data_IF_917595306986
#
_entry.id   IF_917595306986
#
_cell.length_a   1.000
_cell.length_b   1.000
_cell.length_c   1.000
_cell.angle_alpha   90.00
_cell.angle_beta   90.00
_cell.angle_gamma   90.00
#
_symmetry.space_group_name_H-M   'P 1'
#
loop_
_entity.id
_entity.type
_entity.pdbx_description
1 polymer ?
#
# COMPACT_ATOMS: atom_id res chain seq x y z
N UNK A 1 -13.41 -6.14 43.06
CA UNK A 1 -14.33 -5.64 42.70
C UNK A 1 -13.44 -4.42 41.43
N UNK A 2 -13.55 -5.12 40.36
CA UNK A 2 -12.79 -4.44 39.02
C UNK A 2 -13.41 -3.29 38.45
N UNK A 3 -13.17 -2.09 39.05
CA UNK A 3 -13.88 -0.46 38.55
C UNK A 3 -13.95 -0.74 36.71
N UNK A 4 -14.95 -1.05 36.13
CA UNK A 4 -14.83 -1.08 34.85
C UNK A 4 -14.82 0.66 34.11
N UNK A 5 -13.56 1.05 33.65
CA UNK A 5 -13.26 2.60 33.60
C UNK A 5 -14.63 2.42 32.02
N UNK A 6 -15.15 3.49 32.31
CA UNK A 6 -15.54 4.39 31.28
C UNK A 6 -15.39 5.00 30.24
N UNK A 7 -15.69 4.54 29.21
CA UNK A 7 -14.68 5.34 27.78
C UNK A 7 -15.34 6.88 27.67
N UNK A 8 -14.59 7.81 27.35
CA UNK A 8 -14.56 9.36 27.31
C UNK A 8 -15.52 9.43 25.34
N UNK A 9 -16.40 10.45 25.04
CA UNK A 9 -17.37 10.47 24.00
C UNK A 9 -16.36 10.76 22.92
N UNK A 10 -15.20 10.97 23.30
CA UNK A 10 -13.97 11.07 21.86
C UNK A 10 -13.33 9.90 21.77
N UNK A 11 -13.26 8.67 22.69
CA UNK A 11 -13.22 7.24 22.49
C UNK A 11 -13.60 6.47 21.75
N UNK A 12 -14.91 6.76 21.73
CA UNK A 12 -16.38 6.60 21.03
C UNK A 12 -16.29 6.92 20.03
N UNK A 13 -16.43 8.28 19.73
CA UNK A 13 -16.10 8.40 18.39
C UNK A 13 -15.00 7.97 17.84
N UNK A 14 -13.64 7.89 18.03
CA UNK A 14 -12.69 7.27 17.47
C UNK A 14 -13.21 5.96 17.28
N UNK A 15 -13.69 5.34 17.79
CA UNK A 15 -14.27 3.60 17.12
C UNK A 15 -14.39 3.46 16.75
N UNK A 16 -15.84 4.58 16.44
CA UNK A 16 -16.96 4.67 15.41
C UNK A 16 -16.32 4.79 13.76
N UNK A 17 -15.14 5.57 13.65
CA UNK A 17 -13.89 5.97 12.41
C UNK A 17 -13.22 4.81 12.42
N UNK A 18 -12.65 4.01 13.23
CA UNK A 18 -12.17 2.85 13.09
C UNK A 18 -13.25 1.73 12.01
N UNK A 19 -14.35 1.63 13.27
CA UNK A 19 -15.65 0.63 12.62
C UNK A 19 -15.96 0.79 11.09
N UNK A 20 -16.26 1.75 10.98
CA UNK A 20 -16.44 2.91 9.60
C UNK A 20 -15.52 2.55 8.52
N UNK A 21 -13.96 1.97 8.36
CA UNK A 21 -12.88 2.01 7.81
C UNK A 21 -12.74 0.26 7.53
N UNK A 22 -13.29 -0.79 8.33
CA UNK A 22 -13.14 -1.67 8.90
C UNK A 22 -13.54 -2.62 7.64
N UNK A 23 -14.35 -2.35 6.86
CA UNK A 23 -14.90 -2.86 5.65
C UNK A 23 -13.54 -2.76 4.39
N UNK A 24 -12.41 -2.49 4.47
CA UNK A 24 -11.83 -1.46 3.71
C UNK A 24 -10.33 -2.81 4.05
N UNK A 25 -10.41 -3.08 5.41
CA UNK A 25 -9.29 -4.27 5.48
C UNK A 25 -9.64 -5.30 4.78
N UNK A 26 -10.54 -6.29 4.83
CA UNK A 26 -10.82 -7.16 3.88
C UNK A 26 -11.20 -6.94 2.31
N UNK A 27 -11.24 -5.54 1.79
CA UNK A 27 -10.94 -5.43 0.49
C UNK A 27 -9.32 -5.22 -0.22
N UNK A 28 -8.12 -4.61 0.62
CA UNK A 28 -7.18 -5.08 0.58
C UNK A 28 -6.20 -6.00 0.76
N UNK A 29 -6.88 -7.01 -0.73
CA UNK A 29 -6.16 -7.96 -0.91
C UNK A 29 -4.34 -7.98 -1.10
N UNK A 30 -4.05 -8.98 0.04
CA UNK A 30 -2.34 -8.71 -0.58
C UNK A 30 -2.17 -8.87 -1.74
N UNK A 31 -3.13 -10.02 -2.40
CA UNK A 31 -2.51 -10.91 -3.27
C UNK A 31 -3.36 -9.56 -4.84
N UNK A 32 -4.04 -8.59 -4.53
CA UNK A 32 -4.46 -7.67 -5.49
C UNK A 32 -3.51 -7.86 -6.33
N UNK A 33 -3.17 -7.50 -7.85
CA UNK A 33 -2.25 -7.79 -9.07
C UNK A 33 -2.66 -6.49 -9.96
N UNK A 34 -2.09 -5.69 -8.61
CA UNK A 34 -1.48 -4.02 -8.97
C UNK A 34 -1.12 -4.05 -9.85
N UNK A 35 0.20 -4.64 -10.55
CA UNK A 35 1.04 -4.83 -11.98
C UNK A 35 1.78 -3.92 -11.12
N UNK A 36 2.21 -3.44 -9.81
CA UNK A 36 2.98 -2.39 -9.60
C UNK A 36 4.37 -3.71 -9.62
N UNK A 37 5.63 -2.92 -9.66
CA UNK A 37 7.11 -4.27 -9.53
C UNK A 37 7.22 -4.03 -7.88
N UNK A 38 7.14 -5.08 -6.73
CA UNK A 38 6.73 -4.56 -5.77
C UNK A 38 7.72 -4.05 -4.87
N UNK A 39 9.15 -4.47 -5.20
CA UNK A 39 10.30 -3.86 -5.19
C UNK A 39 10.96 -2.73 -6.30
N UNK A 40 12.10 -2.36 -5.86
CA UNK A 40 13.32 -1.66 -6.84
C UNK A 40 13.65 -2.96 -7.33
N UNK A 41 14.50 -3.31 -8.25
CA UNK A 41 15.61 -4.07 -8.73
C UNK A 41 16.83 -3.86 -8.24
N UNK A 42 16.99 -5.40 -7.85
CA UNK A 42 18.29 -5.16 -6.98
C UNK A 42 19.80 -5.16 -8.13
N UNK A 43 19.50 -5.85 -9.21
CA UNK A 43 20.46 -5.38 -10.86
C UNK A 43 20.21 -4.75 -11.47
N UNK A 44 21.17 -4.33 -12.05
CA UNK A 44 20.85 -4.04 -13.50
C UNK A 44 20.43 -5.22 -14.48
N UNK A 45 20.68 -6.82 -14.61
CA UNK A 45 20.40 -7.68 -15.28
C UNK A 45 18.67 -7.99 -14.75
N UNK A 46 17.66 -7.41 -13.40
CA UNK A 46 16.50 -7.52 -13.60
C UNK A 46 15.85 -6.11 -14.06
N UNK A 47 16.84 -5.03 -13.84
CA UNK A 47 16.43 -3.93 -14.51
C UNK A 47 16.25 -3.74 -16.39
N UNK A 48 17.01 -4.67 -16.76
CA UNK A 48 17.24 -5.09 -18.66
C UNK A 48 15.79 -6.04 -18.51
N UNK A 49 15.73 -6.71 -17.69
CA UNK A 49 14.91 -8.19 -18.11
C UNK A 49 13.55 -7.51 -17.60
N UNK A 50 13.31 -6.77 -17.24
CA UNK A 50 11.77 -5.89 -16.92
C UNK A 50 12.08 -4.96 -18.07
N UNK A 51 12.74 -4.38 -18.50
CA UNK A 51 12.51 -3.45 -19.67
C UNK A 51 12.44 -3.85 -21.02
N UNK A 52 12.69 -5.38 -20.76
CA UNK A 52 12.15 -6.44 -22.19
C UNK A 52 11.00 -6.37 -22.23
N UNK A 53 10.48 -6.81 -21.06
CA UNK A 53 8.67 -7.25 -21.12
C UNK A 53 7.71 -5.78 -21.00
N UNK A 54 8.12 -4.33 -20.96
CA UNK A 54 7.88 -3.39 -20.94
C UNK A 54 8.45 -2.24 -20.80
N UNK A 55 8.13 -1.15 -21.89
CA UNK A 55 9.31 -0.10 -21.33
C UNK A 55 8.74 0.94 -20.32
N UNK A 56 8.95 0.90 -19.23
CA UNK A 56 8.62 1.70 -17.85
C UNK A 56 9.35 2.54 -17.62
N UNK A 57 10.40 2.68 -18.26
CA UNK A 57 11.47 4.19 -17.85
C UNK A 57 11.12 4.98 -19.11
N UNK A 58 10.95 6.38 -18.20
CA UNK A 58 10.70 7.80 -19.59
C UNK A 58 12.23 7.66 -20.50
N UNK A 59 11.44 8.07 -21.97
CA UNK A 59 12.49 7.96 -22.82
C UNK A 59 13.71 8.99 -22.75
N UNK A 60 14.83 8.19 -22.99
CA UNK A 60 16.37 8.51 -22.66
C UNK A 60 16.48 10.19 -23.55
N UNK A 61 16.18 10.86 -23.22
CA UNK A 61 16.56 12.25 -23.70
C UNK A 61 17.77 12.68 -23.35
N UNK A 62 18.63 12.93 -24.16
CA UNK A 62 20.30 13.41 -24.80
C UNK A 62 19.90 14.58 -24.23
N UNK A 63 20.68 14.92 -22.90
CA UNK A 63 20.66 16.57 -22.76
C UNK A 63 21.55 17.10 -23.74
N UNK A 64 21.19 18.26 -24.79
CA UNK A 64 22.00 18.73 -25.60
C UNK A 64 23.08 20.05 -24.77
#
# INVERSE_FOLDING_TARGET
>A
MSRKRRMTTEEIENQKRIDACDYLTNAVSTQDCTGLIPSAPVSDAELESYEEVYHYQPPKVKKK
#
